data_IF_219160513408
#
_entry.id   IF_219160513408
#
_cell.length_a   1.000
_cell.length_b   1.000
_cell.length_c   1.000
_cell.angle_alpha   90.00
_cell.angle_beta   90.00
_cell.angle_gamma   90.00
#
_symmetry.space_group_name_H-M   'P 1'
#
loop_
_entity.id
_entity.type
_entity.pdbx_description
1 polymer ?
#
# COMPACT_ATOMS: atom_id res chain seq x y z
N UNK A 1 -10.81 -5.82 12.04
CA UNK A 1 -10.07 -5.35 12.78
C UNK A 1 -8.56 -5.35 12.56
N UNK A 2 -8.55 -6.32 11.58
CA UNK A 2 -6.97 -6.80 10.90
C UNK A 2 -6.16 -5.63 10.56
N UNK A 3 -7.00 -5.06 9.22
CA UNK A 3 -6.88 -3.93 8.40
C UNK A 3 -6.31 -2.62 9.64
N UNK A 4 -6.78 -2.46 10.18
CA UNK A 4 -6.22 -1.31 11.11
C UNK A 4 -4.94 -1.20 12.03
N UNK A 5 -4.84 -2.66 12.46
CA UNK A 5 -3.95 -2.94 13.40
C UNK A 5 -2.57 -3.38 12.00
N UNK A 6 -3.09 -3.62 10.91
CA UNK A 6 -1.61 -3.52 10.10
C UNK A 6 -1.41 -2.29 9.55
N UNK A 7 -2.52 -0.65 9.39
CA UNK A 7 -2.12 0.25 9.25
C UNK A 7 -1.67 1.23 10.53
N UNK A 8 -1.60 0.73 11.66
CA UNK A 8 -0.93 1.02 13.02
C UNK A 8 0.29 0.74 13.28
N UNK A 9 0.75 -0.37 13.00
CA UNK A 9 2.02 -1.17 13.02
C UNK A 9 2.82 -0.24 11.51
N UNK A 10 2.60 -0.10 10.72
CA UNK A 10 3.05 0.50 9.27
C UNK A 10 3.40 1.69 10.10
N UNK A 11 2.47 2.92 10.49
CA UNK A 11 2.56 4.20 11.52
C UNK A 11 3.47 4.11 12.10
N UNK A 12 3.71 3.01 13.04
CA UNK A 12 5.19 3.12 14.02
C UNK A 12 6.20 2.58 13.77
N UNK A 13 6.69 1.69 12.93
CA UNK A 13 7.20 1.35 11.83
C UNK A 13 8.43 2.89 11.08
N UNK A 14 7.46 3.11 10.59
CA UNK A 14 7.91 4.73 10.14
C UNK A 14 8.34 5.35 11.16
N UNK A 15 7.44 5.69 12.40
CA UNK A 15 7.73 6.51 13.18
C UNK A 15 8.85 6.24 14.10
N UNK A 16 9.47 4.77 14.27
CA UNK A 16 10.87 4.73 14.85
C UNK A 16 11.65 4.41 14.13
N UNK A 17 11.50 4.73 12.30
CA UNK A 17 12.91 4.88 11.84
C UNK A 17 13.07 3.58 11.00
N UNK A 18 12.55 2.58 11.40
CA UNK A 18 12.85 1.15 11.27
C UNK A 18 12.54 0.68 9.27
N UNK A 19 13.21 0.17 8.51
CA UNK A 19 12.82 0.31 7.12
C UNK A 19 12.29 -1.15 7.28
N UNK A 20 13.23 -2.07 7.99
CA UNK A 20 12.79 -3.63 7.39
C UNK A 20 12.11 -4.43 9.19
N UNK A 21 10.75 -4.95 9.12
CA UNK A 21 10.48 -5.25 10.48
C UNK A 21 9.90 -6.72 10.38
N UNK A 22 10.21 -7.63 10.75
CA UNK A 22 8.69 -9.48 10.73
C UNK A 22 8.58 -8.93 12.22
N UNK A 23 6.83 -9.64 11.77
CA UNK A 23 6.08 -9.47 12.75
C UNK A 23 5.39 -10.79 13.38
N UNK A 24 5.38 -11.53 14.06
CA UNK A 24 4.36 -12.64 13.95
C UNK A 24 2.90 -12.25 14.45
N UNK A 25 2.12 -12.70 14.34
CA UNK A 25 0.97 -12.48 14.15
C UNK A 25 0.28 -13.72 14.34
N UNK A 26 -0.32 -14.29 15.34
CA UNK A 26 -1.63 -15.23 15.47
C UNK A 26 -3.38 -14.47 14.53
N UNK A 27 -3.77 -14.84 13.79
CA UNK A 27 -4.94 -15.16 13.03
C UNK A 27 -4.75 -14.28 11.72
N UNK A 28 -5.40 -13.47 11.60
CA UNK A 28 -5.97 -13.13 9.74
C UNK A 28 -4.35 -12.31 8.96
N UNK A 29 -3.67 -12.73 9.33
CA UNK A 29 -2.01 -12.20 8.59
C UNK A 29 -2.71 -11.54 7.20
N UNK A 30 -3.07 -12.20 6.45
CA UNK A 30 -3.22 -11.44 5.10
C UNK A 30 -4.25 -10.02 5.03
N UNK A 31 -5.07 -10.14 6.36
CA UNK A 31 -5.37 -8.77 6.66
C UNK A 31 -4.75 -7.74 7.14
N UNK A 32 -3.86 -8.07 7.98
CA UNK A 32 -2.61 -7.42 8.50
C UNK A 32 -1.57 -6.84 7.36
N UNK A 33 -1.48 -7.88 6.51
CA UNK A 33 -0.54 -7.18 5.56
C UNK A 33 -1.07 -6.17 4.56
N UNK A 34 -2.58 -6.22 4.42
CA UNK A 34 -3.27 -5.32 3.41
C UNK A 34 -3.66 -4.24 4.09
N UNK A 35 -3.31 -4.00 5.61
CA UNK A 35 -3.79 -3.10 6.19
C UNK A 35 -2.31 -2.32 6.01
N UNK A 36 -1.53 -2.78 6.46
CA UNK A 36 -0.02 -1.80 5.79
C UNK A 36 0.49 -1.66 4.98
N UNK A 37 -0.09 -2.15 3.70
CA UNK A 37 0.07 -2.32 2.46
C UNK A 37 -0.93 -1.04 1.88
N UNK A 38 -2.29 -0.83 2.21
CA UNK A 38 -3.14 0.12 1.88
C UNK A 38 -2.16 1.58 2.24
N UNK A 39 -1.74 1.77 3.73
CA UNK A 39 -1.31 2.45 4.81
C UNK A 39 0.39 3.09 3.67
N UNK A 40 1.19 2.16 2.94
CA UNK A 40 2.20 2.84 2.95
C UNK A 40 1.77 3.58 1.37
N UNK A 41 0.89 3.62 0.86
CA UNK A 41 0.89 4.25 -0.07
C UNK A 41 1.10 5.98 -0.04
N UNK A 42 1.71 6.81 -0.65
CA UNK A 42 2.40 7.88 -0.50
C UNK A 42 2.21 8.86 -2.00
N UNK A 43 1.47 10.16 -1.83
CA UNK A 43 1.67 10.57 -2.69
C UNK A 43 2.77 12.07 -3.03
N UNK A 44 3.91 11.66 -3.12
CA UNK A 44 4.85 12.91 -3.17
C UNK A 44 5.40 13.64 -4.46
N UNK A 45 4.68 13.37 -5.45
CA UNK A 45 5.13 14.35 -6.80
C UNK A 45 4.79 15.44 -7.03
N UNK A 46 4.56 16.51 -5.64
CA UNK A 46 4.78 17.55 -5.65
C UNK A 46 5.51 18.17 -4.40
N UNK A 47 5.83 17.37 -4.11
CA UNK A 47 6.29 17.78 -2.45
C UNK A 47 8.06 17.66 -2.99
N UNK A 48 8.21 19.21 -2.84
CA UNK A 48 10.04 19.96 -2.58
C UNK A 48 10.58 19.88 -1.70
N UNK A 49 9.86 19.74 -0.16
CA UNK A 49 11.02 19.35 0.65
C UNK A 49 10.17 17.61 0.85
N UNK A 50 11.59 16.94 1.32
CA UNK A 50 11.17 15.68 2.17
C UNK A 50 11.44 16.13 3.71
N UNK A 51 10.19 15.29 4.32
CA UNK A 51 10.17 15.54 5.96
C UNK A 51 10.86 14.14 6.45
N UNK A 52 12.40 14.72 6.77
CA UNK A 52 12.88 13.33 7.50
C UNK A 52 12.93 13.38 9.15
N UNK A 53 11.42 13.87 9.28
CA UNK A 53 10.85 13.16 10.44
C UNK A 53 10.43 11.51 10.12
N UNK A 54 10.17 11.01 8.61
CA UNK A 54 9.58 9.90 8.37
C UNK A 54 9.86 9.04 7.14
N UNK A 55 10.28 8.05 7.80
CA UNK A 55 11.13 7.04 7.27
C UNK A 55 10.63 6.27 6.60
N UNK A 56 10.69 5.67 5.02
CA UNK A 56 9.47 4.71 4.22
C UNK A 56 10.03 3.27 4.95
N UNK A 57 9.21 2.52 5.25
CA UNK A 57 9.19 1.28 5.56
C UNK A 57 9.81 0.50 4.13
N UNK A 58 10.65 -0.10 4.08
CA UNK A 58 10.85 -0.69 2.33
C UNK A 58 9.79 -2.35 2.90
N UNK A 59 10.41 -3.19 3.81
CA UNK A 59 9.57 -4.19 4.22
C UNK A 59 9.07 -4.46 5.13
N UNK A 60 8.19 -5.45 5.27
CA UNK A 60 7.24 -5.98 6.55
C UNK A 60 7.07 -7.37 6.05
N UNK A 61 7.78 -8.43 6.92
CA UNK A 61 7.56 -9.79 6.69
C UNK A 61 6.75 -9.99 7.93
N UNK A 62 5.41 -10.99 7.47
CA UNK A 62 4.09 -11.12 8.88
C UNK A 62 4.40 -12.85 8.34
N UNK A 63 4.99 -13.29 9.96
CA UNK A 63 5.02 -14.46 10.16
C UNK A 63 4.00 -15.47 10.64
N UNK A 64 3.59 -16.49 9.60
CA UNK A 64 2.18 -17.57 10.53
C UNK A 64 2.13 -18.32 10.54
N UNK A 65 1.69 -19.25 11.24
CA UNK A 65 1.40 -20.60 11.45
C UNK A 65 1.57 -21.26 9.65
N UNK A 66 2.72 -22.22 9.68
CA UNK A 66 2.94 -22.81 8.62
C UNK A 66 1.52 -23.92 7.78
N UNK A 67 0.49 -24.00 8.57
CA UNK A 67 -0.66 -24.52 8.03
C UNK A 67 -1.43 -23.39 7.32
N UNK A 68 -1.67 -22.05 7.77
CA UNK A 68 -2.26 -20.99 7.22
C UNK A 68 -1.31 -20.03 6.36
N UNK A 69 0.05 -20.22 6.07
CA UNK A 69 0.65 -19.92 5.35
C UNK A 69 0.10 -19.69 3.71
N UNK A 70 0.13 -20.82 3.00
CA UNK A 70 -0.53 -21.23 1.63
C UNK A 70 -2.04 -20.09 1.42
N UNK A 71 -2.82 -20.31 2.36
CA UNK A 71 -4.28 -19.53 2.32
C UNK A 71 -4.07 -18.03 2.88
N UNK A 72 -2.77 -17.95 3.86
CA UNK A 72 -2.86 -16.39 3.83
C UNK A 72 -2.31 -15.68 2.56
N UNK A 73 -1.30 -16.30 1.95
CA UNK A 73 -0.29 -15.47 0.88
C UNK A 73 -1.81 -15.41 -0.47
N UNK A 74 -2.21 -16.38 -0.67
CA UNK A 74 -3.45 -16.47 -1.69
C UNK A 74 -4.24 -15.38 -1.68
N UNK A 75 -4.51 -14.92 0.13
CA UNK A 75 -5.86 -14.46 -0.16
C UNK A 75 -5.09 -12.37 0.40
N UNK A 76 -4.02 -12.70 0.24
CA UNK A 76 -3.29 -11.35 0.52
C UNK A 76 -3.18 -11.06 -1.24
N UNK A 77 -2.14 -11.66 -1.85
CA UNK A 77 -2.30 -11.87 -3.82
C UNK A 77 -3.90 -10.70 -4.28
N UNK A 78 -4.96 -11.76 -3.60
CA UNK A 78 -6.15 -11.09 -3.81
C UNK A 78 -6.68 -9.79 -3.47
N UNK A 79 -5.94 -9.61 -2.30
CA UNK A 79 -5.82 -8.40 -1.56
C UNK A 79 -5.09 -7.05 -2.66
N UNK A 80 -4.05 -7.30 -2.23
CA UNK A 80 -3.00 -6.74 -3.14
C UNK A 80 -3.80 -6.30 -4.48
N UNK A 81 -4.16 -6.86 -5.57
CA UNK A 81 -5.05 -6.59 -6.48
C UNK A 81 -5.34 -5.25 -6.27
N UNK A 82 -6.50 -5.77 -5.50
CA UNK A 82 -7.81 -4.79 -5.02
C UNK A 82 -6.79 -3.43 -4.64
N UNK A 83 -5.97 -3.28 -3.80
CA UNK A 83 -4.85 -2.51 -2.85
C UNK A 83 -4.30 -1.30 -4.59
N UNK A 84 -4.14 -1.95 -5.66
CA UNK A 84 -3.32 -1.41 -6.37
C UNK A 84 -4.31 -0.70 -7.55
N UNK A 85 -5.53 -0.96 -7.01
CA UNK A 85 -6.63 -0.72 -7.99
C UNK A 85 -7.20 0.53 -7.15
N UNK A 86 -6.86 0.42 -5.80
CA UNK A 86 -7.11 1.80 -5.03
C UNK A 86 -6.27 2.98 -5.00
N UNK A 87 -4.79 2.07 -5.14
CA UNK A 87 -3.82 3.52 -5.53
C UNK A 87 -3.51 3.86 -6.97
N UNK A 88 -4.41 3.30 -7.81
CA UNK A 88 -4.52 4.21 -9.04
C UNK A 88 -5.59 4.72 -8.94
N UNK A 89 -6.87 4.54 -8.14
CA UNK A 89 -7.64 5.58 -7.89
C UNK A 89 -7.59 6.73 -7.08
N UNK A 90 -6.53 6.54 -6.39
CA UNK A 90 -6.32 7.80 -5.34
C UNK A 90 -5.28 8.57 -6.05
N UNK A 91 -4.40 8.13 -6.98
CA UNK A 91 -3.63 9.14 -7.93
C UNK A 91 -4.05 9.95 -8.50
N UNK A 92 -5.49 9.30 -9.60
CA UNK A 92 -5.89 9.96 -10.05
C UNK A 92 -7.00 11.01 -9.35
N UNK A 93 -7.28 10.99 -8.60
CA UNK A 93 -8.14 11.95 -7.61
C UNK A 93 -7.39 12.91 -7.35
N UNK A 94 -6.00 12.43 -6.67
CA UNK A 94 -5.46 13.81 -5.57
C UNK A 94 -4.76 14.87 -6.97
N UNK A 95 -4.23 14.05 -8.20
CA UNK A 95 -3.62 15.05 -9.55
C UNK A 95 -4.56 16.18 -9.66
N UNK A 96 -3.93 17.32 -9.32
CA UNK A 96 -4.48 18.54 -9.61
C UNK A 96 -5.05 18.74 -10.85
N UNK A 97 -6.01 19.80 -11.33
CA UNK A 97 -6.67 19.83 -12.63
C UNK A 97 -5.77 20.44 -14.04
N UNK A 98 -5.25 21.08 -13.34
CA UNK A 98 -3.70 21.72 -14.33
C UNK A 98 -2.84 20.18 -14.83
N UNK A 99 -2.49 19.66 -14.40
CA UNK A 99 -2.21 18.20 -15.00
C UNK A 99 -2.97 17.12 -15.08
N UNK A 100 -3.83 16.86 -14.57
CA UNK A 100 -4.84 16.09 -14.75
C UNK A 100 -6.32 16.82 -15.56
N UNK A 101 -6.80 16.50 -16.87
CA UNK A 101 -7.55 17.10 -17.71
C UNK A 101 -8.43 16.13 -18.67
N UNK A 102 -9.54 16.49 -19.06
CA UNK A 102 -10.21 14.96 -19.63
C UNK A 102 -9.37 14.20 -20.76
N UNK A 103 -8.61 15.30 -21.64
CA UNK A 103 -7.52 14.57 -22.61
C UNK A 103 -6.45 13.64 -21.83
N UNK A 104 -6.14 14.14 -20.97
CA UNK A 104 -5.09 13.80 -20.46
C UNK A 104 -5.44 12.33 -19.81
N UNK A 105 -6.24 12.29 -19.15
CA UNK A 105 -7.16 11.85 -18.15
C UNK A 105 -7.83 10.10 -19.40
N UNK A 106 -8.17 10.35 -20.32
CA UNK A 106 -8.50 9.53 -21.40
C UNK A 106 -6.87 8.97 -22.08
N UNK A 107 -5.69 9.51 -22.11
CA UNK A 107 -4.32 8.83 -22.62
C UNK A 107 -4.12 8.21 -21.11
N UNK A 108 -4.47 8.84 -20.10
CA UNK A 108 -3.42 7.66 -19.26
C UNK A 108 -4.37 6.66 -19.07
N UNK A 109 -6.07 6.43 -18.76
CA UNK A 109 -6.46 5.33 -19.17
C UNK A 109 -5.95 4.61 -20.25
N UNK A 110 -5.86 4.62 -21.78
CA UNK A 110 -5.48 4.06 -22.66
C UNK A 110 -4.30 3.60 -22.46
N UNK A 111 -2.73 4.14 -21.94
CA UNK A 111 -1.87 3.66 -21.35
C UNK A 111 -2.05 2.64 -20.39
N UNK A 112 -2.37 2.85 -19.02
CA UNK A 112 -2.67 1.61 -18.09
C UNK A 112 -3.73 0.53 -18.33
N UNK A 113 -4.77 0.53 -18.86
CA UNK A 113 -5.82 -0.34 -19.05
C UNK A 113 -5.77 -1.10 -19.87
N UNK A 114 -5.32 -0.68 -21.31
CA UNK A 114 -5.42 -1.51 -22.58
C UNK A 114 -4.39 -2.60 -22.82
N UNK A 115 -3.66 -3.12 -21.90
CA UNK A 115 -2.62 -3.97 -21.79
C UNK A 115 -2.89 -5.14 -21.26
N UNK A 116 -4.46 -5.22 -21.00
CA UNK A 116 -5.38 -6.55 -20.60
C UNK A 116 -5.52 -7.35 -22.05
#
# INVERSE_FOLDING_TARGET
>A
KGLNIGGKIYCELSRLRIKRAAISIEGNAANVAYGAFLRSFKFDKYKTKKDEKVTEVEEITVLTKDEQFSSAEKSFERLRQEGEGIFLARTLTIEPPNVLYPESYADYIKTELTKL
#
